data_IF_085693867238
#
_entry.id   IF_085693867238
#
_cell.length_a   1.000
_cell.length_b   1.000
_cell.length_c   1.000
_cell.angle_alpha   90.00
_cell.angle_beta   90.00
_cell.angle_gamma   90.00
#
_symmetry.space_group_name_H-M   'P 1'
#
loop_
_entity.id
_entity.type
_entity.pdbx_description
1 polymer ?
#
# COMPACT_ATOMS: atom_id res chain seq x y z
N UNK A 1 24.58 13.76 -19.57
CA UNK A 1 23.44 13.69 -19.13
C UNK A 1 23.35 11.57 -18.89
N UNK A 2 22.20 11.55 -18.32
CA UNK A 2 22.25 10.22 -17.71
C UNK A 2 22.77 9.58 -16.94
N UNK A 3 22.44 9.64 -15.59
CA UNK A 3 22.72 8.37 -14.39
C UNK A 3 21.88 7.27 -14.81
N UNK A 4 22.53 5.99 -15.35
CA UNK A 4 22.04 5.07 -15.32
C UNK A 4 21.16 4.43 -14.10
N UNK A 5 20.12 4.57 -13.60
CA UNK A 5 19.99 4.27 -12.57
C UNK A 5 19.69 2.71 -12.51
N UNK A 6 20.54 2.26 -11.75
CA UNK A 6 20.73 0.35 -10.91
C UNK A 6 19.51 0.28 -10.62
N UNK A 7 19.18 -1.03 -11.30
CA UNK A 7 17.63 -1.68 -10.82
C UNK A 7 17.75 -1.53 -9.35
N UNK A 8 16.33 -1.68 -8.54
CA UNK A 8 15.92 -2.19 -6.96
C UNK A 8 16.51 -3.40 -7.34
N UNK A 9 16.57 -4.49 -6.08
CA UNK A 9 16.23 -5.81 -6.01
C UNK A 9 15.47 -6.27 -6.49
N UNK A 10 13.82 -5.85 -6.05
CA UNK A 10 12.79 -6.25 -6.19
C UNK A 10 12.55 -6.08 -8.03
N UNK A 11 13.25 -5.06 -8.91
CA UNK A 11 12.71 -4.97 -9.55
C UNK A 11 13.66 -5.59 -10.59
N UNK A 12 14.45 -6.41 -10.17
CA UNK A 12 15.48 -7.32 -11.00
C UNK A 12 14.96 -8.81 -10.48
N UNK A 13 14.16 -9.14 -9.55
CA UNK A 13 13.83 -10.17 -9.15
C UNK A 13 12.83 -10.36 -10.34
N UNK A 14 11.50 -9.46 -10.48
CA UNK A 14 10.74 -9.70 -11.33
C UNK A 14 10.79 -9.45 -12.54
N UNK A 15 11.98 -8.88 -13.18
CA UNK A 15 12.24 -9.07 -14.71
C UNK A 15 12.87 -11.04 -14.53
N UNK A 16 13.12 -11.64 -13.35
CA UNK A 16 13.73 -13.01 -13.83
C UNK A 16 12.18 -14.12 -13.87
N UNK A 17 11.44 -13.26 -13.01
CA UNK A 17 10.13 -13.94 -13.45
C UNK A 17 9.33 -13.77 -14.47
N UNK A 18 9.86 -12.81 -15.52
CA UNK A 18 9.47 -12.67 -16.94
C UNK A 18 10.27 -13.58 -17.73
N UNK A 19 10.91 -14.39 -17.63
CA UNK A 19 11.67 -15.40 -17.99
C UNK A 19 10.18 -16.72 -18.52
N UNK A 20 9.55 -16.78 -17.07
CA UNK A 20 8.79 -17.91 -17.00
C UNK A 20 7.67 -16.94 -17.96
N UNK A 21 6.53 -18.31 -19.00
CA UNK A 21 5.17 -17.85 -19.65
C UNK A 21 4.76 -18.39 -18.40
N UNK A 22 4.13 -17.71 -17.63
CA UNK A 22 2.85 -17.74 -16.53
C UNK A 22 1.64 -17.46 -17.12
N UNK A 23 0.50 -18.19 -16.98
CA UNK A 23 -0.66 -18.01 -17.17
C UNK A 23 -1.25 -16.91 -16.68
N UNK A 24 -2.46 -15.73 -16.86
CA UNK A 24 -3.20 -14.53 -16.30
C UNK A 24 -3.01 -14.96 -14.83
N UNK A 25 -3.67 -16.27 -14.27
CA UNK A 25 -4.49 -16.81 -12.96
C UNK A 25 -3.30 -16.60 -12.17
N UNK A 26 -1.86 -17.38 -12.50
CA UNK A 26 -0.46 -17.48 -11.32
C UNK A 26 -0.32 -15.54 -11.63
N UNK A 27 -0.57 -14.50 -12.80
CA UNK A 27 -0.48 -13.32 -12.85
C UNK A 27 -1.13 -12.85 -11.24
N UNK A 28 -2.44 -13.32 -11.31
CA UNK A 28 -2.81 -12.33 -10.86
C UNK A 28 -3.18 -13.03 -9.25
N UNK A 29 -2.90 -14.66 -8.84
CA UNK A 29 -2.42 -15.09 -7.61
C UNK A 29 -0.84 -14.14 -7.05
N UNK A 30 0.01 -14.05 -7.79
CA UNK A 30 1.41 -13.09 -7.19
C UNK A 30 1.08 -11.82 -7.11
N UNK A 31 -0.21 -10.73 -7.70
CA UNK A 31 -0.92 -10.12 -7.43
C UNK A 31 -1.37 -9.89 -5.77
N UNK A 32 -2.29 -10.79 -5.91
CA UNK A 32 -3.04 -11.04 -4.23
C UNK A 32 -1.80 -11.46 -3.19
N UNK A 33 -1.29 -12.00 -3.36
CA UNK A 33 0.09 -12.25 -2.64
C UNK A 33 0.68 -10.87 -1.99
N UNK A 34 1.28 -10.28 -3.16
CA UNK A 34 1.70 -8.93 -2.89
C UNK A 34 0.67 -7.86 -1.99
N UNK A 35 -0.12 -7.83 -2.62
CA UNK A 35 -1.17 -7.27 -2.33
C UNK A 35 -1.85 -7.57 -0.46
N UNK A 36 -1.62 -8.82 -0.20
CA UNK A 36 -1.54 -9.40 0.79
C UNK A 36 -0.37 -8.78 1.80
N UNK A 37 0.94 -9.40 1.66
CA UNK A 37 1.79 -8.73 2.11
C UNK A 37 1.52 -7.14 2.65
N UNK A 38 1.34 -6.14 1.59
CA UNK A 38 0.86 -5.17 1.87
C UNK A 38 0.18 -4.38 3.00
N UNK A 39 -0.89 -5.12 2.88
CA UNK A 39 -2.34 -5.32 3.94
C UNK A 39 -1.75 -5.57 5.14
N UNK A 40 -0.91 -7.09 5.78
CA UNK A 40 -0.43 -7.31 6.71
C UNK A 40 0.36 -6.45 6.88
N UNK A 41 1.14 -5.90 6.32
CA UNK A 41 2.29 -4.81 7.31
C UNK A 41 1.15 -3.41 7.47
N UNK A 42 -0.19 -2.77 6.78
CA UNK A 42 -0.59 -1.68 6.93
C UNK A 42 -1.39 -1.79 8.00
N UNK A 43 -1.76 -3.48 8.35
CA UNK A 43 -2.80 -3.40 9.44
C UNK A 43 -1.78 -3.19 10.88
N UNK A 44 -0.54 -4.07 10.98
CA UNK A 44 0.10 -4.28 12.02
C UNK A 44 0.93 -3.11 12.66
N UNK A 45 1.00 -1.49 11.48
CA UNK A 45 1.30 -0.54 11.75
C UNK A 45 0.31 0.13 11.89
N UNK A 46 -0.94 0.31 12.23
CA UNK A 46 -1.87 0.90 12.07
C UNK A 46 -2.34 0.29 13.90
N UNK A 47 -1.91 -0.73 14.56
CA UNK A 47 -2.20 -1.59 15.52
C UNK A 47 -1.17 -0.67 16.24
N UNK A 48 -0.07 -0.28 15.77
CA UNK A 48 0.95 0.18 16.20
C UNK A 48 1.20 1.73 16.56
N UNK A 49 0.53 2.46 15.73
CA UNK A 49 -0.10 3.59 16.07
C UNK A 49 -1.41 3.70 16.56
N UNK A 50 -1.90 2.89 17.10
CA UNK A 50 -3.55 2.66 17.65
C UNK A 50 -3.15 2.66 19.39
N UNK A 51 -2.14 2.21 19.56
CA UNK A 51 -1.58 1.66 20.91
C UNK A 51 -0.55 3.10 21.18
N UNK A 52 0.37 3.21 19.91
CA UNK A 52 1.12 4.26 20.58
C UNK A 52 0.48 5.75 20.84
N UNK A 53 -0.53 6.27 20.12
CA UNK A 53 -1.06 7.17 20.33
C UNK A 53 -2.43 7.37 21.44
N UNK A 54 -2.80 5.71 22.14
CA UNK A 54 -3.78 6.00 23.10
C UNK A 54 -5.19 6.01 22.49
N UNK A 55 -5.17 5.46 21.01
CA UNK A 55 -6.65 5.46 20.39
C UNK A 55 -7.12 4.61 21.07
N UNK A 56 -9.13 5.26 20.95
CA UNK A 56 -9.97 4.46 21.22
C UNK A 56 -11.10 4.70 20.81
N UNK A 57 -12.42 3.76 21.33
CA UNK A 57 -13.38 4.40 20.39
C UNK A 57 -13.80 5.93 20.44
N UNK A 58 -13.62 6.43 21.86
CA UNK A 58 -14.38 8.14 21.41
C UNK A 58 -12.70 8.49 20.39
N UNK A 59 -11.89 8.55 19.79
CA UNK A 59 -11.47 8.79 18.93
C UNK A 59 -11.92 8.54 17.46
N UNK A 60 -12.55 7.16 17.40
CA UNK A 60 -13.16 7.09 15.77
C UNK A 60 -14.35 7.83 15.66
N UNK A 61 -15.11 8.10 17.20
CA UNK A 61 -16.15 9.17 17.26
C UNK A 61 -15.53 10.74 16.95
N UNK A 62 -14.70 10.57 16.90
CA UNK A 62 -14.47 12.33 16.70
C UNK A 62 -13.49 12.55 15.38
N UNK A 63 -13.13 10.95 14.49
CA UNK A 63 -12.63 11.03 13.25
C UNK A 63 -14.10 11.27 12.70
N UNK A 64 -14.93 10.06 12.98
CA UNK A 64 -16.26 10.05 12.28
C UNK A 64 -16.86 11.55 12.25
N UNK A 65 -16.95 12.49 13.01
CA UNK A 65 -17.17 13.95 13.22
C UNK A 65 -16.87 14.94 12.54
N UNK A 66 -15.30 14.83 11.99
CA UNK A 66 -14.44 15.26 11.61
C UNK A 66 -14.65 16.03 10.24
N UNK A 67 -13.72 16.82 9.45
CA UNK A 67 -14.07 17.36 8.04
C UNK A 67 -13.05 17.37 7.60
N UNK A 68 -12.17 16.00 7.32
CA UNK A 68 -10.77 16.23 7.38
C UNK A 68 -10.26 15.66 5.54
N UNK A 69 -11.32 16.07 5.23
CA UNK A 69 -11.82 16.06 3.84
C UNK A 69 -10.88 16.91 2.74
N UNK A 70 -10.47 16.68 1.55
CA UNK A 70 -10.24 17.49 0.88
C UNK A 70 -11.38 18.41 0.58
N UNK A 71 -11.05 19.61 0.65
CA UNK A 71 -11.87 21.06 0.36
C UNK A 71 -12.76 20.66 -1.14
N UNK A 72 -13.60 21.05 -1.48
CA UNK A 72 -14.57 21.26 -2.65
C UNK A 72 -13.75 22.45 -3.34
N UNK A 73 -13.05 22.33 -4.74
CA UNK A 73 -12.85 23.77 -5.06
C UNK A 73 -13.56 23.29 -6.66
N UNK A 74 -14.84 24.31 -6.30
CA UNK A 74 -15.39 23.89 -7.86
C UNK A 74 -14.84 24.81 -9.10
N UNK A 75 -14.77 24.35 -10.12
CA UNK A 75 -14.27 24.68 -11.29
C UNK A 75 -15.44 25.77 -11.70
N UNK A 76 -15.30 27.04 -11.84
CA UNK A 76 -16.06 27.75 -12.82
C UNK A 76 -15.79 27.97 -13.70
#
# INVERSE_FOLDING_TARGET
MSTTAKLTNLQLELLQTFSYSLPDEQLIEIRQLLAQYFLDKADAEMDRLWHKNGWNENTIDDWAKGHERTPYQPKQ
#
